data_IF_542615967808
#
_entry.id   IF_542615967808
#
_cell.length_a   1.000
_cell.length_b   1.000
_cell.length_c   1.000
_cell.angle_alpha   90.00
_cell.angle_beta   90.00
_cell.angle_gamma   90.00
#
_symmetry.space_group_name_H-M   'P 1'
#
loop_
_entity.id
_entity.type
_entity.pdbx_description
1 polymer ?
#
# COMPACT_ATOMS: atom_id res chain seq x y z
N UNK A 1 74.64 -20.03 -3.98
CA UNK A 1 73.31 -19.97 -4.10
C UNK A 1 72.56 -21.39 -2.79
N UNK A 2 71.76 -20.96 -1.74
CA UNK A 2 71.17 -22.01 -1.01
C UNK A 2 69.75 -21.45 -1.47
N UNK A 3 69.15 -22.81 -2.10
CA UNK A 3 67.87 -22.74 -1.85
C UNK A 3 66.63 -22.91 -0.99
N UNK A 4 65.98 -21.88 -0.76
CA UNK A 4 64.30 -22.20 1.07
C UNK A 4 63.54 -22.99 0.46
N UNK A 5 63.57 -23.44 0.98
CA UNK A 5 61.74 -24.31 0.46
C UNK A 5 61.50 -23.74 1.65
N UNK A 6 59.99 -23.28 1.08
CA UNK A 6 58.69 -22.17 1.66
C UNK A 6 57.95 -23.49 1.95
N UNK A 7 57.50 -24.01 3.09
CA UNK A 7 56.43 -25.19 3.06
C UNK A 7 55.50 -24.26 3.28
N UNK A 8 54.74 -24.71 2.65
CA UNK A 8 52.80 -23.81 2.93
C UNK A 8 52.14 -24.52 4.16
N UNK A 9 51.62 -23.81 5.07
CA UNK A 9 50.94 -24.60 5.42
C UNK A 9 49.12 -23.93 5.68
N UNK A 10 48.69 -25.27 4.35
CA UNK A 10 47.11 -25.36 4.26
C UNK A 10 46.66 -25.16 5.88
N UNK A 11 45.78 -24.30 6.35
CA UNK A 11 45.11 -23.92 7.76
C UNK A 11 43.95 -24.73 7.00
N UNK A 12 43.19 -25.68 7.38
CA UNK A 12 41.96 -26.28 7.32
C UNK A 12 40.78 -24.85 7.62
N UNK A 13 40.01 -23.99 7.24
CA UNK A 13 39.44 -23.35 7.79
C UNK A 13 37.97 -24.30 7.94
N UNK A 14 37.09 -24.91 9.17
CA UNK A 14 36.44 -25.21 9.34
C UNK A 14 35.21 -24.60 9.28
N UNK A 15 33.97 -25.02 8.06
CA UNK A 15 33.11 -24.37 7.15
C UNK A 15 32.07 -24.36 8.40
N UNK A 16 31.73 -23.25 9.00
CA UNK A 16 31.04 -23.37 10.04
C UNK A 16 29.44 -23.83 9.52
N UNK A 17 29.30 -25.16 10.60
CA UNK A 17 28.18 -25.51 10.70
C UNK A 17 26.95 -24.62 10.72
N UNK A 18 26.73 -24.16 9.92
CA UNK A 18 25.14 -23.68 10.05
C UNK A 18 24.09 -23.89 11.02
N UNK A 19 24.13 -23.40 12.03
CA UNK A 19 22.67 -23.86 12.86
C UNK A 19 21.47 -24.16 12.17
N UNK A 20 21.23 -25.52 12.58
CA UNK A 20 20.03 -25.53 11.91
C UNK A 20 18.68 -24.49 12.14
N UNK A 21 17.70 -24.33 11.20
CA UNK A 21 16.97 -23.07 11.39
C UNK A 21 16.16 -23.45 12.45
N UNK A 22 16.23 -22.65 13.39
CA UNK A 22 15.06 -22.46 14.44
C UNK A 22 14.05 -23.18 14.11
N UNK A 23 13.39 -24.34 14.82
CA UNK A 23 11.88 -24.25 14.40
C UNK A 23 10.91 -24.22 14.72
N UNK A 24 9.72 -24.23 14.79
CA UNK A 24 8.20 -24.06 15.17
C UNK A 24 7.36 -24.93 15.75
N UNK A 25 6.80 -25.63 16.37
CA UNK A 25 5.96 -26.40 16.61
C UNK A 25 6.64 -27.57 17.80
N UNK A 26 5.94 -29.01 17.84
CA UNK A 26 6.76 -29.76 18.35
C UNK A 26 7.09 -31.00 17.59
N UNK A 27 8.35 -31.50 17.35
CA UNK A 27 8.80 -32.14 16.63
C UNK A 27 8.07 -33.63 16.97
N UNK A 28 7.26 -34.27 18.07
CA UNK A 28 6.82 -35.18 18.72
C UNK A 28 5.23 -35.01 17.65
N UNK A 29 4.17 -34.02 18.03
CA UNK A 29 3.16 -33.74 17.35
C UNK A 29 3.19 -34.32 15.78
N UNK A 30 2.26 -35.35 15.29
CA UNK A 30 1.99 -35.73 14.25
C UNK A 30 1.16 -34.89 13.26
N UNK A 31 0.99 -35.26 11.88
CA UNK A 31 -0.05 -34.15 10.86
C UNK A 31 0.47 -33.54 10.04
N UNK A 32 -0.53 -33.18 9.03
CA UNK A 32 0.51 -32.60 7.58
C UNK A 32 -0.08 -30.67 7.78
N UNK A 33 0.49 -29.94 7.79
CA UNK A 33 -0.01 -28.37 7.38
C UNK A 33 -0.46 -28.85 5.68
N UNK A 34 -2.12 -28.44 5.59
CA UNK A 34 -2.88 -28.30 4.77
C UNK A 34 -3.08 -26.97 4.18
N UNK A 35 -3.38 -26.16 5.06
CA UNK A 35 -3.12 -24.62 4.61
C UNK A 35 -2.67 -23.52 5.45
N UNK A 36 -2.41 -22.57 5.19
CA UNK A 36 -1.66 -21.17 5.87
C UNK A 36 -2.01 -20.51 5.40
N UNK A 37 -2.39 -19.31 6.06
CA UNK A 37 -2.94 -17.94 6.16
C UNK A 37 -2.52 -16.87 6.90
N UNK A 38 -2.11 -15.40 6.69
CA UNK A 38 -2.19 -14.29 7.32
C UNK A 38 -3.86 -13.95 7.97
N UNK A 39 -3.32 -13.75 9.26
CA UNK A 39 -4.46 -13.08 9.41
C UNK A 39 -3.72 -11.57 10.28
N UNK A 40 -4.84 -10.29 10.37
CA UNK A 40 -4.22 -9.47 10.86
C UNK A 40 -5.46 -8.64 11.98
N UNK A 41 -4.78 -8.32 13.27
CA UNK A 41 -5.73 -7.78 14.44
C UNK A 41 -4.99 -6.11 14.27
N UNK A 42 -5.85 -5.65 15.16
CA UNK A 42 -5.56 -3.65 14.74
C UNK A 42 -5.47 -3.69 16.83
N UNK A 43 -4.66 -3.54 17.23
CA UNK A 43 -4.78 -3.65 19.02
C UNK A 43 -4.46 -4.95 19.10
N UNK A 44 -5.96 -4.77 20.18
CA UNK A 44 -6.57 -6.35 20.70
C UNK A 44 -7.71 -6.73 20.05
N UNK A 45 -7.89 -5.85 19.10
CA UNK A 45 -9.00 -6.59 18.22
C UNK A 45 -9.25 -8.30 17.66
N UNK A 46 -9.71 -8.71 17.27
CA UNK A 46 -10.24 -10.08 16.71
C UNK A 46 -9.26 -10.39 15.24
N UNK A 47 -8.25 -11.08 15.24
CA UNK A 47 -7.43 -11.58 14.08
C UNK A 47 -8.63 -12.08 13.23
N UNK A 48 -8.64 -11.59 11.95
CA UNK A 48 -9.33 -11.94 10.27
C UNK A 48 -8.32 -12.56 9.36
N UNK A 49 -9.18 -12.82 8.50
CA UNK A 49 -8.69 -12.66 7.35
C UNK A 49 -8.64 -11.71 6.09
N UNK A 50 -9.71 -10.48 6.78
CA UNK A 50 -9.97 -9.78 5.91
C UNK A 50 -8.90 -8.84 5.61
N UNK A 51 -9.19 -7.76 4.47
CA UNK A 51 -8.17 -6.19 4.44
C UNK A 51 -8.67 -5.73 5.46
N UNK A 52 -7.16 -5.40 6.53
CA UNK A 52 -7.35 -4.66 7.24
C UNK A 52 -6.76 -3.34 6.87
N UNK A 53 -7.71 -2.38 7.31
CA UNK A 53 -7.91 -0.67 7.47
C UNK A 53 -7.05 -0.44 9.36
N UNK A 54 -6.46 0.15 9.53
CA UNK A 54 -5.79 0.91 10.42
C UNK A 54 -5.23 2.78 10.43
N UNK A 55 -5.55 3.64 11.36
CA UNK A 55 -4.49 4.59 11.10
C UNK A 55 -3.35 4.63 11.83
N UNK A 56 -2.29 5.20 11.53
CA UNK A 56 -0.88 5.29 12.30
C UNK A 56 -0.81 5.40 13.32
N UNK A 57 -1.77 5.78 14.42
CA UNK A 57 -1.41 5.62 15.82
C UNK A 57 -2.23 4.50 16.68
N UNK A 58 -2.81 3.32 15.45
CA UNK A 58 -2.43 2.11 15.76
C UNK A 58 -1.50 0.66 15.54
N UNK A 59 -1.79 0.55 16.12
CA UNK A 59 -0.85 -1.15 16.12
C UNK A 59 -1.32 -1.97 15.42
N UNK A 60 -0.93 -2.95 13.89
CA UNK A 60 -1.46 -3.91 13.28
C UNK A 60 -0.16 -5.27 13.57
N UNK A 61 -0.69 -5.97 13.84
CA UNK A 61 -0.10 -7.16 14.11
C UNK A 61 -0.51 -8.66 13.14
N UNK A 62 0.26 -8.93 12.42
CA UNK A 62 -0.03 -9.79 11.65
C UNK A 62 0.49 -11.38 12.18
N UNK A 63 -0.51 -12.36 12.27
CA UNK A 63 -0.61 -13.84 12.80
C UNK A 63 -0.40 -14.62 11.80
N UNK A 64 0.40 -15.37 11.60
CA UNK A 64 0.06 -17.00 11.09
C UNK A 64 -0.64 -17.74 12.07
N UNK A 65 -1.76 -18.36 10.73
CA UNK A 65 -2.56 -19.32 11.09
C UNK A 65 -2.59 -20.36 10.00
N UNK A 66 -1.94 -21.26 10.91
CA UNK A 66 -2.05 -23.15 10.04
C UNK A 66 -3.29 -24.19 10.42
N UNK A 67 -3.43 -24.54 9.21
CA UNK A 67 -4.51 -25.83 9.63
C UNK A 67 -3.79 -27.43 9.86
N UNK A 68 -4.04 -27.67 10.43
CA UNK A 68 -3.24 -29.41 10.09
C UNK A 68 -4.15 -30.46 9.46
N UNK A 69 -4.10 -31.20 8.52
CA UNK A 69 -4.79 -32.45 8.50
C UNK A 69 -6.33 -31.68 7.91
N UNK A 70 -6.45 -30.41 7.53
CA UNK A 70 -8.13 -30.06 7.54
C UNK A 70 -8.94 -29.87 8.36
N UNK A 71 -8.63 -30.30 9.78
CA UNK A 71 -8.71 -30.19 11.00
C UNK A 71 -8.52 -29.01 11.64
N UNK A 72 -7.44 -29.40 12.48
CA UNK A 72 -7.85 -28.22 13.29
C UNK A 72 -6.95 -26.94 13.28
N UNK A 73 -6.82 -25.83 13.79
CA UNK A 73 -6.19 -24.07 13.43
C UNK A 73 -5.26 -24.08 14.42
N UNK A 74 -4.31 -23.79 14.16
CA UNK A 74 -3.40 -23.21 15.18
C UNK A 74 -2.20 -22.05 14.78
N UNK A 75 -2.81 -21.14 16.07
CA UNK A 75 -2.39 -19.72 15.71
C UNK A 75 -1.80 -19.51 17.29
N UNK A 76 -1.01 -18.33 17.37
CA UNK A 76 -0.73 -17.31 18.26
C UNK A 76 -1.51 -16.19 18.36
N UNK A 77 -2.79 -15.99 17.48
CA UNK A 77 -3.60 -15.05 17.60
C UNK A 77 -4.21 -15.32 19.02
N UNK A 78 -4.75 -14.21 19.74
CA UNK A 78 -5.73 -14.24 21.10
C UNK A 78 -6.99 -14.40 20.89
N UNK A 79 -7.71 -14.19 19.69
CA UNK A 79 -8.55 -14.42 18.76
C UNK A 79 -8.65 -14.44 17.29
N UNK A 80 -9.18 -15.34 16.70
CA UNK A 80 -9.62 -15.66 15.58
C UNK A 80 -10.86 -15.52 14.71
N UNK A 81 -10.92 -15.21 13.73
CA UNK A 81 -11.74 -14.94 12.86
C UNK A 81 -11.66 -15.22 11.28
N UNK A 82 -11.65 -16.27 10.42
CA UNK A 82 -11.68 -17.08 8.93
C UNK A 82 -12.71 -16.77 8.57
N UNK A 83 -13.04 -16.22 7.65
CA UNK A 83 -14.13 -16.42 6.70
C UNK A 83 -15.32 -16.33 7.03
N UNK A 84 -15.16 -15.21 8.04
CA UNK A 84 -16.46 -14.83 8.79
C UNK A 84 -16.80 -14.86 10.03
N UNK A 85 -16.02 -16.64 10.07
CA UNK A 85 -16.60 -17.11 11.66
C UNK A 85 -15.66 -17.39 12.44
N UNK A 86 -16.02 -17.30 13.71
CA UNK A 86 -14.83 -17.46 15.31
C UNK A 86 -14.49 -18.54 14.74
N UNK A 87 -12.75 -19.30 14.71
CA UNK A 87 -12.00 -20.31 14.92
C UNK A 87 -10.92 -20.60 16.55
N UNK A 88 -11.75 -21.39 16.96
CA UNK A 88 -10.78 -22.32 17.88
C UNK A 88 -9.54 -22.26 17.24
N UNK A 89 -8.43 -21.58 18.16
CA UNK A 89 -7.04 -22.05 17.29
C UNK A 89 -6.18 -22.17 18.70
N UNK A 90 -5.66 -23.21 18.44
CA UNK A 90 -4.27 -23.95 19.43
C UNK A 90 -3.42 -23.65 18.93
N UNK A 91 -1.86 -23.20 20.28
CA UNK A 91 -1.08 -22.54 20.38
C UNK A 91 -0.03 -23.19 18.84
N UNK A 92 1.16 -22.23 18.25
CA UNK A 92 1.66 -22.52 16.97
C UNK A 92 2.54 -24.17 17.63
N UNK A 93 2.87 -23.66 19.53
CA UNK A 93 3.98 -24.01 19.97
C UNK A 93 4.06 -25.92 19.66
N UNK A 94 2.32 -26.10 19.86
CA UNK A 94 1.52 -27.41 19.80
C UNK A 94 1.51 -27.96 18.43
N UNK A 95 2.17 -27.04 17.21
CA UNK A 95 1.43 -27.50 16.08
C UNK A 95 2.69 -28.87 15.63
N UNK A 96 2.54 -29.83 14.64
CA UNK A 96 3.60 -30.10 14.22
C UNK A 96 4.73 -29.49 13.52
N UNK A 97 6.18 -29.74 14.58
CA UNK A 97 7.25 -29.19 13.49
C UNK A 97 7.52 -28.56 12.36
N UNK A 98 7.46 -27.42 12.00
CA UNK A 98 7.66 -26.20 10.79
C UNK A 98 8.63 -25.48 11.24
N UNK A 99 8.58 -24.28 9.70
CA UNK A 99 9.36 -23.18 9.79
C UNK A 99 8.82 -22.35 9.02
N UNK A 100 8.65 -20.81 9.53
CA UNK A 100 8.00 -20.16 9.03
C UNK A 100 9.09 -18.79 8.29
N UNK A 101 8.68 -18.32 7.00
CA UNK A 101 9.04 -17.29 6.51
C UNK A 101 7.59 -16.08 5.86
N UNK A 102 8.17 -15.27 6.31
CA UNK A 102 7.11 -13.84 5.92
C UNK A 102 8.00 -13.34 4.77
N UNK A 103 6.69 -12.88 3.81
CA UNK A 103 7.33 -11.77 2.73
C UNK A 103 6.08 -10.88 2.02
N UNK A 104 6.44 -9.40 2.25
CA UNK A 104 5.80 -8.64 1.57
C UNK A 104 5.86 -9.05 0.17
N UNK A 105 4.68 -8.56 -0.32
CA UNK A 105 4.15 -9.33 -1.69
C UNK A 105 3.85 -7.41 -2.51
N UNK A 106 4.18 -7.26 -3.18
CA UNK A 106 4.91 -5.85 -3.45
C UNK A 106 4.83 -5.24 -5.43
N UNK A 107 4.08 -4.54 -5.27
CA UNK A 107 4.62 -3.85 -7.23
C UNK A 107 5.90 -3.42 -7.46
N UNK A 108 6.25 -4.18 -8.46
CA UNK A 108 7.89 -3.99 -9.08
C UNK A 108 8.19 -2.91 -9.87
N UNK A 109 7.04 -1.82 -9.81
CA UNK A 109 7.15 -0.92 -10.87
C UNK A 109 6.01 0.08 -9.94
N UNK A 110 6.51 1.56 -10.12
CA UNK A 110 5.82 2.34 -9.42
C UNK A 110 4.87 3.07 -10.78
N UNK A 111 4.67 2.72 -11.76
CA UNK A 111 4.38 3.14 -13.07
C UNK A 111 3.95 2.36 -14.05
N UNK A 112 2.68 2.42 -14.65
CA UNK A 112 1.63 1.03 -14.94
C UNK A 112 0.53 2.14 -15.98
N UNK A 113 0.81 1.37 -17.29
CA UNK A 113 -0.40 1.75 -17.99
C UNK A 113 -1.04 0.55 -18.66
N UNK A 114 -2.51 1.10 -18.01
CA UNK A 114 -3.69 0.03 -18.71
C UNK A 114 -4.09 0.34 -20.39
N UNK A 115 -2.71 0.25 -21.07
CA UNK A 115 -2.80 0.48 -22.57
C UNK A 115 -2.55 1.85 -22.83
N UNK A 116 -2.47 2.48 -24.14
CA UNK A 116 -2.51 3.66 -24.49
C UNK A 116 -3.47 4.23 -25.19
N UNK A 117 -3.70 4.88 -26.18
CA UNK A 117 -4.67 6.26 -26.66
C UNK A 117 -5.41 5.69 -27.64
N UNK A 118 -4.67 4.59 -27.99
CA UNK A 118 -5.72 3.36 -29.13
C UNK A 118 -6.11 2.16 -28.61
N UNK A 119 -5.60 1.57 -27.20
CA UNK A 119 -6.16 0.41 -26.96
C UNK A 119 -5.92 0.29 -25.48
N UNK A 120 -7.34 0.06 -24.66
CA UNK A 120 -7.42 0.10 -23.65
C UNK A 120 -7.00 -1.40 -22.90
N UNK A 121 -6.55 -1.73 -21.89
CA UNK A 121 -6.70 -3.70 -21.55
C UNK A 121 -6.06 -3.04 -19.73
N UNK A 122 -6.76 -4.12 -18.98
CA UNK A 122 -5.86 -4.10 -17.59
C UNK A 122 -4.76 -4.67 -17.84
N UNK A 123 -3.54 -3.82 -16.99
CA UNK A 123 -1.89 -3.96 -17.70
C UNK A 123 -1.46 -5.12 -16.20
N UNK A 124 -1.70 -6.43 -16.29
CA UNK A 124 -1.04 -7.09 -14.92
C UNK A 124 -0.07 -6.40 -14.29
N UNK A 125 0.00 -6.10 -13.23
CA UNK A 125 0.87 -5.83 -12.16
C UNK A 125 1.75 -6.87 -11.24
N UNK A 126 2.68 -6.37 -12.10
CA UNK A 126 3.89 -7.48 -11.81
C UNK A 126 4.30 -7.51 -10.05
N UNK A 127 3.29 -8.29 -9.48
CA UNK A 127 3.67 -8.26 -7.71
C UNK A 127 4.89 -9.56 -7.76
N UNK A 128 5.57 -9.16 -6.84
CA UNK A 128 7.18 -9.77 -6.04
C UNK A 128 7.14 -10.06 -4.74
N UNK A 129 7.53 -11.25 -4.06
CA UNK A 129 7.45 -11.79 -2.82
C UNK A 129 9.27 -10.84 -2.54
N UNK A 130 9.29 -9.87 -1.61
CA UNK A 130 10.16 -9.76 -0.95
C UNK A 130 10.50 -10.55 0.59
N UNK A 131 11.50 -10.76 1.34
CA UNK A 131 11.65 -11.83 2.96
C UNK A 131 11.63 -10.08 3.64
N UNK A 132 10.83 -10.42 4.78
CA UNK A 132 10.92 -9.23 5.84
C UNK A 132 11.89 -9.83 6.95
N UNK A 133 13.10 -8.97 6.83
CA UNK A 133 14.41 -8.89 7.76
C UNK A 133 14.18 -9.54 9.20
N UNK A 134 14.82 -10.52 9.97
CA UNK A 134 14.21 -10.75 11.22
C UNK A 134 12.88 -11.30 11.72
N UNK A 135 12.20 -11.74 10.49
CA UNK A 135 11.43 -12.57 10.82
C UNK A 135 10.86 -13.82 10.72
N UNK A 136 11.99 -14.58 10.18
CA UNK A 136 11.87 -16.20 10.10
C UNK A 136 12.09 -16.65 11.41
N UNK A 137 10.92 -17.86 11.48
CA UNK A 137 9.93 -18.81 12.23
C UNK A 137 9.22 -17.44 13.66
N UNK A 138 9.12 -15.99 13.18
CA UNK A 138 7.96 -15.74 14.04
C UNK A 138 6.93 -15.76 13.73
N UNK A 139 6.26 -16.52 14.74
CA UNK A 139 4.42 -16.80 14.82
C UNK A 139 3.90 -15.52 14.13
N UNK A 140 4.14 -13.78 14.58
CA UNK A 140 3.82 -13.15 14.39
C UNK A 140 4.68 -11.82 14.30
N UNK A 141 4.12 -10.71 13.72
CA UNK A 141 5.01 -9.90 12.97
C UNK A 141 4.40 -8.05 13.12
N UNK A 142 4.58 -7.35 13.50
CA UNK A 142 3.94 -6.03 13.37
C UNK A 142 4.64 -5.75 11.35
N UNK A 143 3.01 -5.22 11.62
CA UNK A 143 2.97 -5.11 9.70
C UNK A 143 3.54 -3.61 9.34
N UNK A 144 4.77 -3.84 8.14
CA UNK A 144 5.14 -2.93 7.91
C UNK A 144 5.05 -2.36 6.29
N UNK A 145 4.29 -1.05 6.22
CA UNK A 145 3.79 -0.99 4.99
C UNK A 145 4.67 -0.01 3.91
N UNK A 146 6.02 -0.09 4.42
CA UNK A 146 7.08 0.55 3.66
C UNK A 146 7.49 -0.55 2.37
N UNK A 147 7.47 0.26 1.36
CA UNK A 147 7.68 -0.68 -0.45
C UNK A 147 9.10 -1.00 -0.28
N UNK A 148 10.07 -1.78 -0.77
CA UNK A 148 11.34 -2.08 -1.05
C UNK A 148 11.76 -1.99 -2.19
N UNK A 149 10.39 -2.10 -3.18
CA UNK A 149 10.70 -2.53 -4.57
C UNK A 149 10.52 -1.42 -5.38
N UNK A 150 9.75 -0.23 -4.67
CA UNK A 150 9.69 0.82 -4.99
C UNK A 150 9.41 2.46 -4.21
N UNK A 151 10.18 3.34 -4.76
CA UNK A 151 10.36 4.55 -3.56
C UNK A 151 9.27 4.52 -2.00
N UNK A 152 9.91 4.56 -0.97
CA UNK A 152 9.05 4.81 -0.08
C UNK A 152 8.37 6.45 0.08
N UNK A 153 7.73 6.98 -0.25
CA UNK A 153 6.78 7.76 -0.30
C UNK A 153 6.11 8.23 1.25
N UNK A 154 5.73 7.29 1.78
CA UNK A 154 4.68 6.77 2.85
C UNK A 154 5.41 7.25 4.30
N UNK A 155 6.72 6.92 4.52
CA UNK A 155 6.97 6.97 5.88
C UNK A 155 5.89 6.03 6.80
N UNK A 156 5.87 5.17 6.74
CA UNK A 156 4.91 4.04 7.45
C UNK A 156 3.19 4.39 7.35
N UNK A 157 2.69 4.92 6.57
CA UNK A 157 1.65 5.04 6.12
C UNK A 157 1.25 4.59 4.50
N UNK A 158 0.80 4.10 4.47
CA UNK A 158 0.55 3.04 2.89
C UNK A 158 0.11 1.57 2.85
N UNK A 159 -0.50 1.13 1.97
CA UNK A 159 -0.94 0.12 1.41
C UNK A 159 0.53 -0.82 1.65
N UNK A 160 0.37 -2.38 2.49
CA UNK A 160 1.05 -3.52 1.99
C UNK A 160 -0.08 -4.91 1.87
N UNK A 161 0.71 -5.59 1.20
CA UNK A 161 0.10 -6.98 1.00
C UNK A 161 1.38 -8.17 1.49
N UNK A 162 1.12 -8.95 2.54
CA UNK A 162 1.72 -9.80 3.07
C UNK A 162 1.38 -11.35 2.71
N UNK A 163 2.46 -12.21 2.73
CA UNK A 163 2.43 -13.94 2.68
C UNK A 163 3.32 -14.28 3.50
N UNK A 164 2.62 -15.43 4.16
CA UNK A 164 3.43 -16.41 4.48
C UNK A 164 3.50 -18.21 4.38
N UNK A 165 4.92 -18.94 4.65
CA UNK A 165 5.48 -19.77 3.93
C UNK A 165 5.48 -20.80 5.12
N UNK A 166 4.90 -21.93 5.24
CA UNK A 166 5.27 -23.04 6.44
C UNK A 166 6.31 -23.92 5.43
N UNK A 167 7.27 -23.99 5.70
CA UNK A 167 8.26 -25.40 5.75
C UNK A 167 8.08 -26.68 6.57
N UNK A 168 7.55 -27.48 5.71
CA UNK A 168 7.15 -29.06 7.48
C UNK A 168 8.07 -30.00 6.16
N UNK A 169 9.72 -30.34 6.69
CA UNK A 169 10.22 -31.24 5.77
C UNK A 169 10.35 -30.39 4.55
N UNK A 170 10.06 -31.71 3.61
CA UNK A 170 10.62 -30.87 2.09
C UNK A 170 8.86 -30.00 1.34
N UNK A 171 7.99 -30.23 2.20
CA UNK A 171 6.76 -29.47 1.73
C UNK A 171 7.10 -27.84 1.92
N UNK A 172 6.58 -27.75 0.91
CA UNK A 172 5.87 -25.71 1.16
C UNK A 172 4.97 -25.26 0.89
N UNK A 173 4.21 -24.85 2.22
CA UNK A 173 2.65 -24.45 1.88
C UNK A 173 2.87 -23.21 2.32
N UNK A 174 2.21 -22.14 1.01
CA UNK A 174 1.98 -21.44 1.65
C UNK A 174 0.46 -20.14 1.70
N UNK A 175 0.37 -19.23 2.02
CA UNK A 175 -0.88 -18.16 2.06
C UNK A 175 -0.56 -17.69 0.41
N UNK A 176 -1.87 -17.41 0.26
CA UNK A 176 -2.01 -16.38 -1.23
C UNK A 176 -1.01 -15.37 -0.96
N UNK A 177 -0.30 -15.30 -2.69
CA UNK A 177 0.84 -14.25 -2.82
C UNK A 177 0.70 -13.74 -4.40
N UNK A 178 1.79 -13.64 -4.69
CA UNK A 178 1.97 -12.77 -6.27
C UNK A 178 0.82 -13.96 -7.22
N UNK A 179 0.62 -15.45 -7.01
CA UNK A 179 -0.19 -15.87 -7.81
C UNK A 179 -1.35 -15.88 -7.84
N UNK A 180 -1.87 -15.16 -6.26
CA UNK A 180 -3.54 -15.11 -6.32
C UNK A 180 -4.11 -13.83 -7.20
N UNK A 181 -3.87 -13.84 -8.46
CA UNK A 181 -4.68 -13.03 -9.55
C UNK A 181 -5.79 -12.67 -9.30
N UNK A 182 -6.21 -11.11 -9.84
CA UNK A 182 -7.66 -11.51 -9.86
C UNK A 182 -7.84 -11.47 -11.49
N UNK A 183 -8.86 -12.04 -11.60
CA UNK A 183 -9.32 -11.94 -13.14
C UNK A 183 -9.78 -11.00 -14.06
N UNK A 184 -10.70 -10.66 -14.53
CA UNK A 184 -11.32 -9.75 -15.63
C UNK A 184 -11.51 -8.61 -14.89
N UNK A 185 -11.11 -7.04 -15.19
CA UNK A 185 -11.67 -5.78 -14.85
C UNK A 185 -10.30 -5.47 -13.57
N UNK A 186 -9.04 -6.04 -13.42
CA UNK A 186 -7.78 -5.48 -13.03
C UNK A 186 -6.78 -5.99 -12.92
N UNK A 187 -5.62 -5.26 -12.77
CA UNK A 187 -3.95 -6.02 -12.73
C UNK A 187 -3.66 -6.70 -11.87
N UNK A 188 -4.11 -6.70 -10.48
CA UNK A 188 -4.12 -6.92 -9.08
C UNK A 188 -4.15 -8.39 -8.95
N UNK A 189 -3.73 -8.57 -7.76
CA UNK A 189 -4.13 -9.36 -6.74
C UNK A 189 -5.25 -9.23 -5.69
N UNK A 190 -5.66 -10.98 -5.50
CA UNK A 190 -7.45 -10.37 -4.76
C UNK A 190 -7.26 -10.69 -3.44
N UNK A 191 -8.17 -10.39 -2.87
CA UNK A 191 -8.57 -10.32 -1.21
C UNK A 191 -7.93 -11.27 -0.70
N UNK A 192 -7.76 -12.15 -1.02
CA UNK A 192 -7.11 -13.69 -0.46
C UNK A 192 -5.23 -12.98 -0.12
N UNK A 193 -4.96 -12.47 -0.64
CA UNK A 193 -3.54 -11.99 0.07
C UNK A 193 -4.24 -11.10 0.87
N UNK A 194 -3.23 -11.21 2.16
CA UNK A 194 -3.67 -10.43 3.33
C UNK A 194 -2.91 -8.56 2.93
N UNK A 195 -4.31 -7.87 3.00
CA UNK A 195 -3.64 -6.38 2.84
C UNK A 195 -3.74 -5.73 4.38
N UNK A 196 -2.76 -4.95 4.55
CA UNK A 196 -2.83 -3.82 5.42
C UNK A 196 -2.71 -2.09 5.07
N UNK A 197 -3.40 -1.70 5.28
CA UNK A 197 -3.79 -0.17 4.50
C UNK A 197 -4.26 0.56 6.21
N UNK A 198 -2.84 1.35 5.70
CA UNK A 198 -2.43 2.14 7.31
C UNK A 198 -3.04 3.68 6.94
N UNK A 199 -3.79 4.21 7.18
CA UNK A 199 -3.92 6.00 6.70
C UNK A 199 -3.00 7.03 8.09
N UNK A 200 -2.60 8.21 7.43
CA UNK A 200 -2.17 9.08 8.63
C UNK A 200 -3.66 9.23 9.89
N UNK A 201 -4.80 9.86 8.98
CA UNK A 201 -5.74 10.13 9.69
C UNK A 201 -7.27 9.89 9.76
N UNK A 202 -8.12 10.71 9.85
CA UNK A 202 -9.54 10.32 9.38
C UNK A 202 -9.96 11.45 8.37
N UNK A 203 -8.75 12.82 8.47
CA UNK A 203 -9.41 13.62 7.03
C UNK A 203 -9.23 12.99 5.88
N UNK A 204 -10.07 13.59 5.05
CA UNK A 204 -9.47 13.53 3.42
C UNK A 204 -8.07 13.20 2.82
N UNK A 205 -6.70 13.79 3.49
CA UNK A 205 -5.38 13.82 2.75
C UNK A 205 -5.02 12.54 3.76
N UNK A 206 -5.35 12.62 5.41
CA UNK A 206 -5.19 10.88 5.75
C UNK A 206 -5.57 9.81 4.75
N UNK A 207 -7.18 9.75 4.28
CA UNK A 207 -7.53 8.37 3.24
C UNK A 207 -6.42 8.24 2.26
N UNK A 208 -5.89 9.61 1.37
CA UNK A 208 -5.42 9.68 0.35
C UNK A 208 -4.04 8.88 0.57
N UNK A 209 -3.54 9.23 1.62
CA UNK A 209 -2.41 8.47 2.38
C UNK A 209 -2.35 6.75 2.11
N UNK A 210 -3.72 6.03 2.37
CA UNK A 210 -4.09 4.96 2.04
C UNK A 210 -2.97 4.06 0.75
N UNK A 211 -3.24 5.15 -0.31
CA UNK A 211 -2.51 4.49 -1.96
C UNK A 211 -1.29 4.35 -1.85
N UNK A 212 -0.70 5.47 -0.58
CA UNK A 212 0.90 5.39 -0.69
C UNK A 212 1.70 3.94 -0.65
N UNK A 213 2.65 3.74 -1.71
CA UNK A 213 3.45 2.55 -2.11
C UNK A 213 2.66 1.66 -3.06
N UNK A 214 1.53 1.99 -3.75
CA UNK A 214 0.53 1.57 -4.82
C UNK A 214 1.13 2.52 -6.16
N UNK A 215 1.29 1.57 -7.18
CA UNK A 215 1.95 2.37 -8.31
C UNK A 215 0.52 3.55 -8.79
N UNK A 216 0.93 4.43 -9.56
CA UNK A 216 0.90 5.14 -10.37
C UNK A 216 0.25 4.07 -11.80
N UNK A 217 -1.08 4.37 -12.14
CA UNK A 217 -1.76 3.68 -13.15
C UNK A 217 -2.65 4.46 -14.43
N UNK A 218 -1.78 4.93 -15.21
CA UNK A 218 -2.59 5.43 -16.13
C UNK A 218 -4.22 4.93 -16.57
N UNK A 219 -4.51 5.26 -17.01
CA UNK A 219 -5.99 4.98 -17.30
C UNK A 219 -6.74 3.87 -15.99
N UNK A 220 -6.23 4.20 -14.40
CA UNK A 220 -7.36 3.10 -13.30
C UNK A 220 -8.70 3.14 -13.96
N UNK A 221 -8.69 1.60 -14.02
CA UNK A 221 -10.01 1.68 -14.17
C UNK A 221 -10.61 0.79 -13.07
N UNK A 222 -12.40 0.21 -13.26
CA UNK A 222 -13.13 -1.29 -12.81
C UNK A 222 -13.95 -1.71 -13.79
N UNK A 223 -14.98 -2.70 -13.81
CA UNK A 223 -16.04 -2.91 -14.41
C UNK A 223 -17.14 -1.93 -13.54
N UNK A 224 -17.07 -1.54 -12.31
CA UNK A 224 -17.95 -1.10 -12.07
C UNK A 224 -16.75 0.14 -10.51
N UNK A 225 -17.78 1.29 -10.24
CA UNK A 225 -16.97 1.89 -8.77
C UNK A 225 -16.76 0.66 -7.88
N UNK A 226 -16.87 0.13 -7.19
CA UNK A 226 -16.65 -1.37 -6.16
C UNK A 226 -15.38 -1.97 -7.02
N UNK A 227 -14.85 -1.83 -7.94
CA UNK A 227 -13.99 -2.50 -8.60
C UNK A 227 -13.18 -1.99 -9.10
N UNK A 228 -13.01 -0.87 -8.46
CA UNK A 228 -12.37 -0.13 -9.22
C UNK A 228 -10.70 -0.30 -8.69
N UNK A 229 -9.65 -0.06 -9.37
CA UNK A 229 -8.35 -0.73 -9.33
C UNK A 229 -8.05 0.44 -7.76
N UNK A 230 -8.10 1.56 -7.91
CA UNK A 230 -8.05 2.72 -6.65
C UNK A 230 -8.95 1.62 -5.29
N UNK A 231 -10.39 1.43 -5.23
CA UNK A 231 -10.87 0.77 -4.70
C UNK A 231 -10.07 -0.33 -4.16
N UNK A 232 -9.31 -0.94 -5.03
CA UNK A 232 -8.73 -1.91 -4.02
C UNK A 232 -7.27 -1.97 -3.50
N UNK A 233 -6.96 -0.84 -3.64
CA UNK A 233 -5.75 -0.28 -3.50
C UNK A 233 -4.43 -1.18 -4.51
N UNK A 234 -5.04 -1.14 -5.52
CA UNK A 234 -3.73 -1.56 -6.48
C UNK A 234 -3.35 -0.76 -7.59
N UNK A 235 -3.71 0.44 -7.28
CA UNK A 235 -3.04 1.83 -7.54
C UNK A 235 -4.23 2.60 -8.21
N UNK A 236 -4.02 4.35 -8.74
CA UNK A 236 -4.49 4.92 -9.66
C UNK A 236 -3.92 6.19 -10.55
N UNK A 237 -4.73 6.70 -11.21
CA UNK A 237 -4.16 7.52 -11.87
C UNK A 237 -4.56 9.10 -10.94
N UNK A 238 -4.01 10.25 -11.05
CA UNK A 238 -4.00 11.39 -10.65
C UNK A 238 -5.64 11.64 -10.34
N UNK A 239 -6.48 11.75 -11.53
CA UNK A 239 -8.09 11.75 -10.87
C UNK A 239 -8.58 10.86 -10.00
N UNK A 240 -8.32 9.53 -10.18
CA UNK A 240 -9.11 8.62 -9.47
C UNK A 240 -8.63 8.56 -8.36
N UNK A 241 -7.04 8.78 -8.00
CA UNK A 241 -5.95 9.09 -6.79
C UNK A 241 -7.31 10.21 -5.44
N UNK A 242 -7.20 11.16 -6.60
CA UNK A 242 -8.45 12.77 -5.38
C UNK A 242 -9.83 11.61 -5.32
N UNK A 243 -10.05 11.55 -6.50
CA UNK A 243 -11.68 11.20 -6.42
C UNK A 243 -12.10 9.44 -5.12
N UNK A 244 -10.64 8.71 -4.68
CA UNK A 244 -10.63 7.67 -3.94
C UNK A 244 -10.62 8.51 -2.75
N UNK A 245 -9.58 9.19 -1.90
CA UNK A 245 -10.04 10.12 -0.85
C UNK A 245 -11.08 10.54 -0.36
N UNK A 246 -12.60 11.28 -1.45
CA UNK A 246 -13.23 11.60 -1.42
C UNK A 246 -14.06 10.75 -0.93
N UNK A 247 -13.88 9.40 -1.64
CA UNK A 247 -15.24 8.26 -1.77
C UNK A 247 -14.60 7.58 -0.61
N UNK A 248 -13.60 7.56 -0.14
CA UNK A 248 -13.27 6.77 1.15
C UNK A 248 -14.17 8.09 2.89
N UNK A 249 -14.06 9.02 2.22
CA UNK A 249 -14.83 9.90 3.00
C UNK A 249 -16.03 9.75 2.83
N UNK A 250 -16.93 8.80 1.93
CA UNK A 250 -18.08 8.86 2.34
C UNK A 250 -19.15 9.22 1.13
N UNK A 251 -18.06 10.08 -0.02
CA UNK A 251 -18.82 10.91 -1.25
C UNK A 251 -19.55 9.98 -2.25
N UNK A 252 -20.30 9.83 -2.89
CA UNK A 252 -20.71 9.15 -4.06
C UNK A 252 -20.37 9.66 -6.04
N UNK A 253 -18.80 10.01 -5.89
CA UNK A 253 -18.49 10.11 -7.37
C UNK A 253 -18.04 9.07 -7.94
N UNK A 254 -18.33 9.32 -8.99
CA UNK A 254 -17.57 7.95 -9.94
C UNK A 254 -16.43 8.40 -10.45
N UNK A 255 -15.87 7.60 -10.59
CA UNK A 255 -14.14 7.19 -10.85
C UNK A 255 -14.45 7.87 -12.05
N UNK A 256 -13.65 9.16 -12.94
CA UNK A 256 -13.04 9.50 -14.10
C UNK A 256 -11.89 10.26 -14.39
N UNK A 257 -11.76 11.41 -15.02
CA UNK A 257 -10.50 11.87 -16.15
C UNK A 257 -10.67 13.14 -15.04
N UNK A 258 -9.63 14.13 -15.57
CA UNK A 258 -9.30 15.17 -14.56
C UNK A 258 -10.15 16.24 -14.90
N UNK A 259 -10.86 16.40 -16.51
CA UNK A 259 -11.46 17.48 -17.08
C UNK A 259 -12.96 17.06 -17.08
N UNK A 260 -13.77 15.54 -15.92
CA UNK A 260 -14.83 15.72 -15.51
C UNK A 260 -14.81 16.35 -14.06
N UNK A 261 -13.81 16.61 -13.27
CA UNK A 261 -13.71 16.81 -11.95
C UNK A 261 -14.38 18.40 -11.81
N UNK A 262 -14.62 19.46 -12.64
CA UNK A 262 -15.44 20.74 -12.54
C UNK A 262 -17.01 20.15 -12.86
N UNK A 263 -16.95 19.14 -12.78
CA UNK A 263 -18.52 18.69 -12.83
C UNK A 263 -18.59 18.11 -11.22
N UNK A 264 -17.97 18.12 -10.07
CA UNK A 264 -18.17 17.63 -9.11
C UNK A 264 -17.48 18.36 -7.96
N UNK A 265 -17.07 19.44 -8.58
CA UNK A 265 -16.12 20.76 -7.66
C UNK A 265 -16.94 21.94 -8.15
N UNK A 266 -16.56 22.95 -7.20
CA UNK A 266 -16.84 24.56 -7.37
C UNK A 266 -15.36 24.69 -7.09
N UNK A 267 -15.33 25.70 -8.15
CA UNK A 267 -13.95 26.77 -8.76
C UNK A 267 -13.92 27.57 -7.45
N UNK A 268 -12.73 28.03 -6.80
CA UNK A 268 -12.57 28.69 -6.22
C UNK A 268 -11.38 29.77 -6.49
N UNK A 269 -10.49 30.05 -7.02
CA UNK A 269 -9.66 30.64 -8.08
C UNK A 269 -8.86 30.05 -9.19
N UNK A 270 -8.62 30.63 -10.39
CA UNK A 270 -8.28 30.37 -11.24
C UNK A 270 -6.73 31.36 -11.67
N UNK A 271 -5.77 30.68 -12.40
CA UNK A 271 -4.66 31.95 -12.61
C UNK A 271 -3.64 30.88 -13.21
N UNK A 272 -2.56 31.56 -13.43
CA UNK A 272 -0.85 31.34 -14.13
C UNK A 272 0.26 31.52 -13.60
N UNK A 273 0.97 30.66 -13.00
CA UNK A 273 2.44 31.03 -12.04
C UNK A 273 2.87 32.05 -12.93
N UNK A 274 3.55 33.33 -12.38
CA UNK A 274 4.52 34.64 -12.49
C UNK A 274 5.73 34.16 -12.30
N UNK A 275 6.95 35.13 -12.44
CA UNK A 275 8.20 34.83 -12.41
C UNK A 275 8.76 34.76 -10.72
N UNK A 276 8.16 35.28 -10.35
CA UNK A 276 7.94 35.38 -8.82
C UNK A 276 7.35 34.04 -8.00
N UNK A 277 7.44 33.11 -9.07
CA UNK A 277 6.82 31.48 -8.29
C UNK A 277 4.87 31.75 -8.26
N UNK A 278 4.34 32.80 -7.45
CA UNK A 278 3.46 33.48 -7.31
C UNK A 278 2.21 32.85 -8.26
N UNK A 279 0.83 32.31 -8.20
CA UNK A 279 0.11 32.16 -9.16
C UNK A 279 -0.65 33.36 -9.06
N UNK A 280 -0.84 33.66 -10.09
CA UNK A 280 -2.03 35.29 -10.00
C UNK A 280 -3.28 35.21 -10.99
N UNK A 281 -4.38 35.51 -11.02
CA UNK A 281 -5.42 36.11 -11.72
C UNK A 281 -5.21 36.58 -12.87
N UNK A 282 -6.40 36.67 -13.75
CA UNK A 282 -6.26 37.88 -15.05
C UNK A 282 -6.04 39.52 -14.72
N UNK A 283 -6.13 39.19 -13.25
CA UNK A 283 -5.99 41.02 -12.83
C UNK A 283 -4.52 41.26 -12.48
N UNK A 284 -3.68 39.68 -12.20
CA UNK A 284 -2.57 39.98 -12.05
C UNK A 284 -2.59 40.23 -10.38
N UNK A 285 -3.76 39.89 -8.92
CA UNK A 285 -3.37 39.34 -8.42
C UNK A 285 -3.63 37.93 -7.50
N UNK A 286 -2.67 37.73 -6.88
CA UNK A 286 -2.51 36.73 -5.87
C UNK A 286 -3.23 35.84 -5.87
N UNK A 287 -3.89 34.21 -6.31
CA UNK A 287 -4.24 33.38 -6.02
C UNK A 287 -4.04 32.86 -4.53
N UNK A 288 -5.05 32.97 -3.48
CA UNK A 288 -5.07 32.72 -1.72
C UNK A 288 -5.03 31.00 -2.47
N UNK A 289 -4.13 30.63 -1.17
CA UNK A 289 -3.98 29.30 -0.62
C UNK A 289 -5.14 29.19 0.43
N UNK A 290 -6.06 28.33 -0.53
CA UNK A 290 -7.28 28.25 0.57
C UNK A 290 -7.59 27.58 1.73
N UNK A 291 -7.29 26.41 0.99
CA UNK A 291 -7.21 25.21 2.52
C UNK A 291 -6.85 23.58 2.43
N UNK A 292 -5.88 23.26 3.54
CA UNK A 292 -5.76 21.96 3.32
C UNK A 292 -6.68 21.09 2.40
N UNK A 293 -6.64 20.08 1.63
CA UNK A 293 -7.77 19.40 0.63
C UNK A 293 -8.45 19.69 -0.43
N UNK A 294 -8.52 21.18 -0.64
CA UNK A 294 -8.59 21.64 -1.86
C UNK A 294 -7.76 21.00 -3.09
N UNK A 295 -8.06 20.96 -3.82
CA UNK A 295 -7.83 20.57 -4.76
C UNK A 295 -7.18 21.57 -6.23
N UNK A 296 -5.99 21.11 -6.82
CA UNK A 296 -4.76 22.15 -7.65
C UNK A 296 -5.08 21.38 -8.69
N UNK A 297 -6.03 21.76 -9.34
CA UNK A 297 -6.70 21.41 -10.85
C UNK A 297 -5.38 22.14 -12.27
N UNK A 298 -4.93 20.98 -13.07
CA UNK A 298 -4.20 21.65 -14.17
C UNK A 298 -4.39 20.98 -15.26
N UNK A 299 -4.16 21.64 -16.71
CA UNK A 299 -4.53 20.77 -17.72
C UNK A 299 -3.80 19.46 -17.58
N UNK A 300 -4.95 18.14 -17.80
CA UNK A 300 -4.60 16.88 -17.72
C UNK A 300 -4.16 16.33 -16.45
N UNK A 301 -3.79 17.58 -15.19
CA UNK A 301 -3.38 16.51 -13.49
C UNK A 301 -3.84 17.11 -12.74
N UNK A 302 -3.34 16.25 -11.38
CA UNK A 302 -5.14 17.25 -10.15
C UNK A 302 -3.71 16.84 -9.35
N UNK A 303 -3.86 17.81 -8.21
CA UNK A 303 -3.25 17.09 -6.56
C UNK A 303 -4.44 17.53 -5.90
N UNK A 304 -3.94 17.55 -4.34
CA UNK A 304 -4.27 17.96 -3.16
C UNK A 304 -3.59 18.82 -2.63
N UNK A 305 -3.85 20.31 -1.99
CA UNK A 305 -3.37 20.83 -1.37
C UNK A 305 -3.30 20.42 0.51
N UNK A 306 -1.91 20.08 0.73
CA UNK A 306 -1.39 19.74 1.92
C UNK A 306 -0.93 20.28 2.87
N UNK A 307 0.03 21.37 2.59
CA UNK A 307 0.79 22.34 2.75
C UNK A 307 1.12 23.58 2.43
N UNK A 308 0.53 25.04 3.06
CA UNK A 308 1.23 26.39 2.72
C UNK A 308 2.48 26.23 3.43
N UNK A 309 3.35 26.92 1.99
CA UNK A 309 4.80 27.03 2.08
C UNK A 309 5.26 28.41 1.22
N UNK A 310 6.57 28.85 1.07
CA UNK A 310 6.41 29.92 0.42
C UNK A 310 5.89 31.29 1.26
N UNK A 311 4.92 32.19 0.80
CA UNK A 311 4.77 33.35 0.46
C UNK A 311 3.27 32.69 1.79
N UNK A 312 3.28 32.64 3.12
CA UNK A 312 1.92 32.37 3.60
C UNK A 312 0.56 33.05 3.29
N UNK A 313 -0.73 32.35 2.61
CA UNK A 313 -2.09 32.80 1.96
C UNK A 313 -2.01 32.64 0.71
N UNK A 314 -0.97 32.88 0.38
CA UNK A 314 -0.90 32.77 -1.60
C UNK A 314 -0.45 31.24 -1.84
N UNK A 315 -0.82 30.99 -2.81
CA UNK A 315 -0.79 29.81 -4.00
C UNK A 315 0.58 30.14 -4.18
N UNK A 316 1.20 29.58 -4.29
CA UNK A 316 2.75 29.29 -4.84
C UNK A 316 3.26 28.15 -5.04
N UNK A 317 4.62 28.16 -5.60
CA UNK A 317 5.33 26.92 -6.41
C UNK A 317 5.30 25.84 -5.28
N UNK A 318 6.12 26.56 -4.27
CA UNK A 318 6.54 25.63 -3.07
C UNK A 318 5.76 25.13 -2.04
N UNK A 319 4.53 25.09 -2.26
CA UNK A 319 3.17 24.89 -1.06
C UNK A 319 3.35 23.38 -2.06
N UNK A 320 2.98 22.57 -0.98
CA UNK A 320 3.02 21.03 -1.24
C UNK A 320 1.58 20.67 -1.60
N UNK A 321 1.68 19.85 -2.54
CA UNK A 321 0.74 18.78 -3.14
C UNK A 321 1.01 17.52 -2.98
N UNK A 322 -0.49 17.19 -2.75
CA UNK A 322 -0.31 15.46 -2.45
C UNK A 322 -0.68 14.69 -3.98
N UNK A 323 -0.22 14.63 -4.86
CA UNK A 323 -1.15 13.47 -6.44
C UNK A 323 0.07 12.59 -6.39
N UNK A 324 -0.35 11.77 -7.61
CA UNK A 324 0.15 10.79 -8.07
C UNK A 324 0.54 11.00 -9.41
N UNK A 325 1.78 10.73 -10.38
CA UNK A 325 1.83 11.06 -12.01
C UNK A 325 3.59 10.43 -12.17
N UNK A 326 3.28 9.22 -13.01
CA UNK A 326 4.25 8.77 -13.09
C UNK A 326 4.88 7.92 -12.09
N UNK A 327 4.70 8.09 -11.21
CA UNK A 327 5.79 7.51 -10.19
C UNK A 327 4.30 7.05 -8.61
N UNK A 328 4.71 6.75 -7.86
CA UNK A 328 4.06 6.29 -6.13
C UNK A 328 3.39 7.47 -6.21
N UNK A 329 2.25 7.51 -5.49
CA UNK A 329 1.23 8.68 -5.05
C UNK A 329 2.41 9.14 -3.67
N UNK A 330 2.63 10.76 -3.52
CA UNK A 330 3.55 11.17 -2.59
C UNK A 330 3.20 12.80 -2.80
N UNK A 331 4.07 13.65 -1.39
CA UNK A 331 3.57 14.84 -1.36
C UNK A 331 4.97 15.76 -1.71
N UNK A 332 4.75 16.62 -2.18
CA UNK A 332 6.14 17.59 -2.87
C UNK A 332 5.63 18.70 -3.42
N UNK A 333 6.63 19.84 -3.02
CA UNK A 333 6.20 21.15 -4.49
C UNK A 333 5.36 20.83 -5.36
N UNK A 334 4.81 22.30 -5.85
CA UNK A 334 3.89 22.24 -7.09
C UNK A 334 5.35 22.76 -7.85
N UNK A 335 6.06 23.21 -7.51
CA UNK A 335 7.63 23.43 -8.39
C UNK A 335 7.74 21.97 -9.33
N UNK A 336 7.98 20.82 -8.71
CA UNK A 336 8.37 19.48 -8.55
C UNK A 336 7.57 18.67 -9.15
N UNK A 337 6.23 18.82 -9.13
CA UNK A 337 5.32 18.08 -10.31
C UNK A 337 5.38 17.95 -11.04
N UNK A 338 6.18 18.96 -12.17
CA UNK A 338 6.04 18.73 -13.79
C UNK A 338 4.54 19.46 -14.51
N UNK A 339 3.84 20.32 -13.41
CA UNK A 339 2.81 20.92 -13.70
C UNK A 339 2.81 22.40 -13.24
N UNK A 340 3.99 22.84 -12.92
CA UNK A 340 3.74 24.40 -12.49
C UNK A 340 3.65 25.68 -13.37
N UNK A 341 4.51 24.92 -14.51
CA UNK A 341 3.87 26.45 -15.31
C UNK A 341 2.42 26.19 -16.13
N UNK A 342 1.73 25.35 -15.92
CA UNK A 342 0.37 25.65 -16.53
C UNK A 342 -0.70 26.06 -15.69
N UNK A 343 -1.74 26.35 -16.37
CA UNK A 343 -2.50 27.17 -15.77
C UNK A 343 -3.55 25.99 -14.82
N UNK A 344 -3.74 27.08 -13.17
CA UNK A 344 -3.90 26.33 -12.41
C UNK A 344 -5.62 26.82 -12.10
N UNK A 345 -6.19 25.78 -11.61
CA UNK A 345 -7.45 25.86 -10.87
C UNK A 345 -7.71 25.27 -9.37
N UNK A 346 -7.98 25.93 -8.19
CA UNK A 346 -8.17 26.03 -7.43
C UNK A 346 -9.68 25.50 -6.87
N UNK A 347 -9.55 24.52 -6.50
CA UNK A 347 -11.29 23.80 -6.52
C UNK A 347 -11.64 23.15 -5.36
N UNK A 348 -12.74 22.96 -5.04
CA UNK A 348 -13.44 22.23 -3.85
C UNK A 348 -14.30 21.04 -4.11
N UNK A 349 -14.15 19.84 -3.50
CA UNK A 349 -15.48 19.14 -3.93
C UNK A 349 -16.65 19.54 -3.74
N UNK A 350 -17.91 19.31 -4.43
CA UNK A 350 -19.24 20.04 -4.12
C UNK A 350 -19.67 19.09 -2.82
N UNK A 351 -19.47 17.72 -2.94
CA UNK A 351 -19.75 16.88 -1.45
C UNK A 351 -19.32 17.40 -0.45
N UNK A 352 -20.12 17.39 0.38
CA UNK A 352 -19.64 17.52 1.77
C UNK A 352 -18.86 16.55 2.42
N UNK A 353 -17.92 16.62 2.15
CA UNK A 353 -17.17 15.16 2.84
C UNK A 353 -16.91 15.00 4.37
N UNK A 354 -17.77 16.20 4.97
CA UNK A 354 -17.69 16.58 6.73
C UNK A 354 -18.34 14.81 7.81
N UNK A 355 -18.81 14.20 6.78
CA UNK A 355 -19.53 12.94 6.87
C UNK A 355 -18.86 11.46 6.96
N UNK A 356 -17.63 11.59 7.81
CA UNK A 356 -17.34 10.41 8.46
C UNK A 356 -17.80 9.85 9.47
N UNK A 357 -18.54 8.43 8.70
CA UNK A 357 -19.44 7.63 9.76
C UNK A 357 -18.95 7.31 11.00
N UNK A 358 -19.41 8.42 12.19
CA UNK A 358 -18.58 8.09 13.45
C UNK A 358 -19.66 6.22 13.90
N UNK A 359 -18.76 4.94 13.53
CA UNK A 359 -19.79 3.67 13.63
C UNK A 359 -19.06 3.03 12.34
N UNK A 360 -18.42 2.32 12.23
CA UNK A 360 -18.23 0.41 12.27
C UNK A 360 -17.10 -0.21 13.50
#
# INVERSE_FOLDING_TARGET
MRLVSVVAVLAATATPVLAAPTRLGDPAAAGSISRVLVVAAVGDSVATDKPTYARADQAVTLYAAIQVDNKAWFSDAPSLEIGGKRVAAKPLASAPAFALRWSKIEPSSANISNGDASTFRFEPIDYRPTAIDGSANSPKIRADVRPTLTPDHGDGVGTMRYQVTALQGPRVIASAGPEARRGRGSGGVTDAVMRVSIRRDDTYIGYLTEMFGQPYIWGSAGLSNSTHESERLEGSDCADFIVYGARRMGASIPYSWTGALPGVSKLLASGTRADDGIYRDRRGEPLPFTKIGDLVLFPRHVGALVEDRGTKGVLDEQDIMMHTLFDSPKAEPIADSGYADRPVEVRRFTADLRRGRSGS
#
